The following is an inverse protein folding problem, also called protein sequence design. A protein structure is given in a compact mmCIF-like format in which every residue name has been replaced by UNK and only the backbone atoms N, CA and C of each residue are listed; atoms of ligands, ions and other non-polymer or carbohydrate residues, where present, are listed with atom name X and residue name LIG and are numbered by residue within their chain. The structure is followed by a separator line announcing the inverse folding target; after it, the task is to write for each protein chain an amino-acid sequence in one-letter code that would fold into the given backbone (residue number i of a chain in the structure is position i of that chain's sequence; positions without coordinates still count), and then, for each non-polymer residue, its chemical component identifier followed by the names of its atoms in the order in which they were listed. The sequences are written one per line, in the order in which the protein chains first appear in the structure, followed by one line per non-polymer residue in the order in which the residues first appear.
data_IF_538096287630
#
_entry.id   IF_538096287630
#
_cell.length_a   1.000
_cell.length_b   1.000
_cell.length_c   1.000
_cell.angle_alpha   90.00
_cell.angle_beta   90.00
_cell.angle_gamma   90.00
#
_symmetry.space_group_name_H-M   'P 1'
#
loop_
_entity.id
_entity.type
_entity.pdbx_description
1 polymer ?
#
# COMPACT_ATOMS: atom_id res chain seq x y z
N UNK A 1 -2.53 -20.56 5.82
CA UNK A 1 -3.35 -19.68 4.68
C UNK A 1 -4.81 -19.63 4.40
N UNK A 2 -5.48 -19.33 4.51
CA UNK A 2 -7.11 -19.43 3.96
C UNK A 2 -6.62 -19.42 2.86
N UNK A 3 -7.66 -20.02 1.97
CA UNK A 3 -8.19 -20.60 0.56
C UNK A 3 -9.45 -20.17 0.26
N UNK A 4 -9.99 -19.39 -1.15
CA UNK A 4 -11.33 -19.26 -0.75
C UNK A 4 -12.00 -20.51 -2.06
N UNK A 5 -13.29 -20.66 -2.12
CA UNK A 5 -13.96 -21.99 -2.92
C UNK A 5 -13.31 -22.08 -4.38
N UNK A 6 -12.09 -21.27 -4.87
CA UNK A 6 -11.67 -21.52 -5.86
C UNK A 6 -10.07 -21.77 -5.42
N UNK A 7 -10.07 -22.04 -4.16
CA UNK A 7 -8.31 -22.17 -4.34
C UNK A 7 -7.29 -21.42 -4.01
N UNK A 8 -7.84 -20.33 -4.39
CA UNK A 8 -7.11 -19.02 -4.31
C UNK A 8 -6.72 -18.55 -3.13
N UNK A 9 -5.60 -18.39 -2.54
CA UNK A 9 -5.29 -17.56 -1.25
C UNK A 9 -5.77 -16.47 -1.28
N UNK A 10 -6.14 -15.89 -0.26
CA UNK A 10 -7.05 -14.57 0.09
C UNK A 10 -6.37 -13.64 1.52
N UNK A 11 -6.79 -12.81 1.67
CA UNK A 11 -6.73 -11.93 3.15
C UNK A 11 -8.44 -11.64 3.12
N UNK A 12 -8.40 -11.35 4.07
CA UNK A 12 -9.43 -10.69 4.78
C UNK A 12 -9.46 -9.10 5.48
N UNK A 13 -9.62 -8.12 4.68
CA UNK A 13 -10.11 -7.17 5.30
C UNK A 13 -11.11 -6.58 6.34
N UNK A 14 -11.08 -6.59 7.45
CA UNK A 14 -12.59 -6.79 8.18
C UNK A 14 -12.41 -5.49 9.18
N UNK A 15 -13.34 -4.68 9.00
CA UNK A 15 -13.31 -3.09 8.71
C UNK A 15 -14.38 -2.35 9.79
N UNK A 16 -14.83 -2.42 11.33
CA UNK A 16 -16.08 -2.32 11.78
C UNK A 16 -16.36 -0.36 11.43
N UNK A 17 -18.12 -0.84 11.20
CA UNK A 17 -18.54 1.22 10.53
C UNK A 17 -19.03 1.28 11.40
N UNK A 18 -19.52 2.46 11.95
CA UNK A 18 -21.01 2.83 11.67
C UNK A 18 -21.51 2.52 13.22
N UNK A 19 -20.21 1.82 14.44
CA UNK A 19 -20.50 2.00 15.57
C UNK A 19 -19.90 2.67 16.50
N UNK A 20 -20.14 3.58 17.29
CA UNK A 20 -19.93 4.60 18.51
C UNK A 20 -18.79 3.88 19.51
N UNK A 21 -18.62 3.14 19.41
CA UNK A 21 -17.30 2.27 20.42
C UNK A 21 -15.84 2.87 19.61
N UNK A 22 -14.90 3.31 20.44
CA UNK A 22 -13.71 3.48 19.82
C UNK A 22 -12.93 1.98 19.83
N UNK A 23 -12.34 1.53 18.61
CA UNK A 23 -11.68 0.29 18.31
C UNK A 23 -10.06 1.00 18.14
N UNK A 24 -9.50 0.39 18.46
CA UNK A 24 -7.60 0.95 18.54
C UNK A 24 -7.45 2.44 19.12
N UNK A 25 -8.61 3.05 19.83
CA UNK A 25 -8.63 4.58 20.21
C UNK A 25 -8.88 5.15 18.80
N UNK A 26 -9.50 4.66 18.32
CA UNK A 26 -10.00 5.44 17.13
C UNK A 26 -11.55 5.10 16.55
N UNK A 27 -12.35 6.52 16.68
CA UNK A 27 -13.80 6.16 16.00
C UNK A 27 -14.05 5.24 14.87
N UNK A 28 -15.04 4.30 14.78
CA UNK A 28 -15.42 3.87 13.69
C UNK A 28 -15.95 4.37 12.56
N UNK A 29 -15.07 4.43 11.25
CA UNK A 29 -15.48 5.10 9.52
C UNK A 29 -16.77 5.04 9.81
N UNK A 30 -17.77 6.24 9.58
CA UNK A 30 -19.18 6.48 8.63
C UNK A 30 -18.93 5.72 7.42
N UNK A 31 -20.05 5.45 6.44
CA UNK A 31 -20.18 5.07 5.47
C UNK A 31 -19.64 5.66 3.99
N UNK A 32 -19.34 6.98 4.33
CA UNK A 32 -18.82 8.31 3.59
C UNK A 32 -17.25 7.69 3.56
N UNK A 33 -16.80 7.40 4.78
CA UNK A 33 -15.50 7.55 4.95
C UNK A 33 -14.80 6.23 3.58
N UNK A 34 -15.75 5.29 4.35
CA UNK A 34 -14.94 3.90 3.82
C UNK A 34 -15.30 3.78 2.39
N UNK A 35 -16.27 4.32 1.59
CA UNK A 35 -16.80 4.31 0.35
C UNK A 35 -15.30 4.48 -1.03
N UNK A 36 -14.81 5.64 0.01
CA UNK A 36 -13.63 6.22 -0.80
C UNK A 36 -12.68 5.25 -1.03
N UNK A 37 -12.35 4.53 0.02
CA UNK A 37 -11.39 2.83 0.19
C UNK A 37 -11.88 1.74 -0.94
N UNK A 38 -12.97 1.32 -0.79
CA UNK A 38 -14.14 0.73 -1.85
C UNK A 38 -13.65 0.97 -2.86
N UNK A 39 -14.20 2.00 -3.42
CA UNK A 39 -14.24 2.43 -4.91
C UNK A 39 -12.52 2.47 -5.48
N UNK A 40 -11.82 3.06 -4.37
CA UNK A 40 -10.22 3.45 -4.82
C UNK A 40 -9.68 2.17 -5.45
N UNK A 41 -9.89 0.65 -4.29
CA UNK A 41 -9.64 -0.53 -3.96
C UNK A 41 -10.28 -1.60 -5.94
N UNK A 42 -11.36 -0.96 -5.78
CA UNK A 42 -12.11 -1.84 -6.95
C UNK A 42 -11.49 -1.21 -8.10
N UNK A 43 -11.12 0.03 -8.38
CA UNK A 43 -11.19 0.67 -9.98
C UNK A 43 -9.16 0.37 -9.73
N UNK A 44 -8.90 0.30 -8.96
CA UNK A 44 -7.07 -0.15 -9.13
C UNK A 44 -7.51 -1.28 -9.39
N UNK A 45 -7.85 -2.34 -9.07
CA UNK A 45 -7.61 -4.00 -8.96
C UNK A 45 -8.17 -4.43 -10.87
N UNK A 46 -8.87 -3.35 -11.36
CA UNK A 46 -9.26 -3.41 -12.76
C UNK A 46 -8.10 -3.04 -13.73
N UNK A 47 -7.13 -2.29 -12.83
CA UNK A 47 -5.91 -1.77 -13.90
C UNK A 47 -5.17 -3.32 -14.87
N UNK A 48 -5.63 -4.24 -14.22
CA UNK A 48 -4.76 -5.60 -14.45
C UNK A 48 -5.01 -6.37 -15.75
N UNK A 49 -6.34 -5.62 -16.44
CA UNK A 49 -7.24 -5.95 -17.05
C UNK A 49 -7.25 -4.94 -18.51
N UNK A 50 -6.93 -3.60 -18.23
CA UNK A 50 -7.25 -2.25 -18.97
C UNK A 50 -6.39 -2.32 -20.26
N UNK A 51 -6.56 -1.71 -21.53
CA UNK A 51 -6.00 -1.68 -22.48
C UNK A 51 -4.63 -0.80 -22.56
N UNK A 52 -4.95 0.59 -21.79
CA UNK A 52 -4.50 1.22 -22.07
C UNK A 52 -3.60 1.71 -21.13
N UNK A 53 -3.90 1.59 -19.63
CA UNK A 53 -2.66 1.82 -18.54
C UNK A 53 -3.34 0.31 -18.12
N UNK A 54 -2.28 -0.77 -17.58
CA UNK A 54 -2.19 -2.02 -17.56
C UNK A 54 -1.28 -2.21 -17.05
N UNK A 55 -1.74 -3.12 -14.77
CA UNK A 55 -0.95 -3.11 -14.21
C UNK A 55 -1.29 -4.38 -13.57
N UNK A 56 -0.31 -5.10 -12.90
CA UNK A 56 -0.45 -6.47 -11.63
C UNK A 56 -0.21 -5.78 -10.43
N UNK A 57 0.96 -4.31 -10.16
CA UNK A 57 1.05 -3.73 -9.33
C UNK A 57 -0.02 -3.70 -8.05
N UNK A 58 -1.06 -3.60 -8.20
CA UNK A 58 -2.37 -3.42 -7.02
C UNK A 58 -3.41 -4.52 -6.40
N UNK A 59 -3.39 -4.70 -5.63
CA UNK A 59 -4.02 -5.51 -4.63
C UNK A 59 -5.77 -5.98 -5.46
N UNK A 60 -5.97 -7.48 -5.87
CA UNK A 60 -6.93 -7.60 -5.93
C UNK A 60 -7.76 -7.78 -5.13
N UNK A 61 -8.76 -7.25 -5.39
CA UNK A 61 -10.26 -6.99 -5.18
C UNK A 61 -11.21 -8.37 -5.47
N UNK A 62 -11.74 -9.28 -4.60
CA UNK A 62 -12.10 -10.20 -4.94
C UNK A 62 -13.57 -10.04 -4.79
N UNK A 63 -14.13 -9.35 -3.54
CA UNK A 63 -15.36 -8.75 -3.14
C UNK A 63 -14.75 -8.17 -2.10
N UNK A 64 -16.42 -7.38 -2.14
CA UNK A 64 -16.77 -6.16 -0.93
C UNK A 64 -18.00 -6.29 -0.63
N UNK A 65 -18.23 -6.76 0.68
CA UNK A 65 -19.56 -7.03 1.73
C UNK A 65 -19.98 -6.15 2.62
N UNK A 66 -20.89 -5.58 2.91
CA UNK A 66 -20.98 -4.90 4.41
C UNK A 66 -21.99 -6.03 5.53
N UNK A 67 -21.20 -6.55 6.18
CA UNK A 67 -21.78 -7.46 7.15
C UNK A 67 -22.41 -6.99 8.42
N UNK A 68 -23.37 -7.85 9.48
CA UNK A 68 -23.80 -7.34 10.29
C UNK A 68 -23.81 -8.52 11.66
N UNK A 69 -22.96 -8.40 12.65
CA UNK A 69 -22.94 -9.05 13.65
C UNK A 69 -22.02 -9.13 14.84
N UNK A 70 -21.94 -9.91 15.49
CA UNK A 70 -20.86 -10.16 16.65
C UNK A 70 -19.47 -10.25 15.56
N UNK A 71 -18.32 -10.56 15.85
CA UNK A 71 -16.88 -11.14 15.47
C UNK A 71 -17.11 -12.39 15.97
N UNK A 72 -16.75 -13.24 14.71
CA UNK A 72 -16.75 -14.69 14.70
C UNK A 72 -16.26 -15.23 15.96
N UNK A 73 -16.44 -16.32 16.52
CA UNK A 73 -15.56 -16.80 17.60
C UNK A 73 -14.46 -17.44 16.94
N UNK A 74 -14.26 -17.93 16.05
CA UNK A 74 -13.34 -19.21 15.07
C UNK A 74 -12.19 -17.82 14.44
N UNK A 75 -12.95 -16.38 14.44
CA UNK A 75 -11.58 -14.92 14.07
C UNK A 75 -11.09 -15.05 15.51
N UNK A 76 -12.12 -14.64 16.26
CA UNK A 76 -11.71 -13.69 17.98
C UNK A 76 -10.18 -15.52 18.29
N UNK A 77 -10.74 -16.61 18.01
CA UNK A 77 -9.06 -17.80 18.63
C UNK A 77 -7.87 -17.95 17.67
N UNK A 78 -8.38 -17.45 16.51
CA UNK A 78 -7.07 -16.91 15.65
C UNK A 78 -6.34 -15.60 15.60
N UNK A 79 -7.47 -14.40 16.63
CA UNK A 79 -6.45 -13.21 16.59
C UNK A 79 -6.16 -13.21 18.08
N UNK A 80 -6.32 -14.27 18.86
CA UNK A 80 -5.69 -14.50 20.19
C UNK A 80 -4.81 -15.44 20.05
N UNK A 81 -5.04 -16.52 19.34
CA UNK A 81 -3.31 -17.13 18.85
C UNK A 81 -2.11 -15.99 18.53
N UNK A 82 -2.76 -15.00 17.74
CA UNK A 82 -2.10 -14.23 16.83
C UNK A 82 -1.28 -13.33 17.94
N UNK A 83 -1.65 -12.90 18.77
CA UNK A 83 -1.53 -12.28 19.84
C UNK A 83 -0.44 -12.51 20.77
N UNK A 84 -0.72 -14.05 21.45
CA UNK A 84 0.22 -14.83 21.92
C UNK A 84 1.57 -14.84 21.45
N UNK A 85 1.43 -15.13 19.87
CA UNK A 85 3.24 -15.27 19.56
C UNK A 85 3.74 -14.19 18.56
N UNK A 86 2.74 -12.93 18.81
CA UNK A 86 3.40 -11.72 18.36
C UNK A 86 3.26 -10.38 19.27
N UNK A 87 2.19 -10.29 20.09
CA UNK A 87 1.87 -9.04 20.56
C UNK A 87 0.68 -7.84 19.58
N UNK A 88 0.05 -7.52 20.23
CA UNK A 88 -0.73 -6.62 19.16
C UNK A 88 -1.09 -5.62 20.06
N UNK A 89 -0.78 -3.99 19.60
CA UNK A 89 -1.66 -3.19 20.15
C UNK A 89 -2.95 -2.87 20.00
N UNK A 90 -4.05 -3.67 19.57
CA UNK A 90 -5.25 -3.47 18.94
C UNK A 90 -6.22 -4.27 20.15
N UNK A 91 -7.35 -3.84 20.31
CA UNK A 91 -8.26 -4.16 21.41
C UNK A 91 -8.72 -5.45 20.91
N UNK A 92 -9.42 -6.39 21.68
CA UNK A 92 -9.98 -7.17 21.85
C UNK A 92 -11.27 -7.17 20.57
N UNK A 93 -11.25 -7.86 19.10
CA UNK A 93 -12.77 -7.96 18.61
C UNK A 93 -13.86 -8.76 19.56
N UNK A 94 -13.97 -8.72 20.76
CA UNK A 94 -15.04 -8.93 21.15
C UNK A 94 -15.85 -7.95 22.17
N UNK A 95 -15.75 -6.89 22.01
CA UNK A 95 -16.63 -5.68 22.47
C UNK A 95 -17.63 -5.54 20.98
N UNK A 96 -17.19 -6.23 20.15
CA UNK A 96 -18.65 -5.80 19.56
C UNK A 96 -19.91 -6.86 19.40
N UNK A 97 -21.15 -6.54 19.49
CA UNK A 97 -22.59 -6.45 19.48
C UNK A 97 -23.34 -7.35 18.39
N UNK A 98 -24.42 -7.55 18.34
CA UNK A 98 -25.00 -7.76 17.04
C UNK A 98 -25.19 -7.34 16.27
N UNK A 99 -25.25 -6.17 16.74
CA UNK A 99 -26.06 -4.58 15.44
C UNK A 99 -24.65 -4.18 15.15
N UNK A 100 -23.65 -4.82 15.25
CA UNK A 100 -21.97 -3.84 14.55
C UNK A 100 -22.08 -4.28 13.05
N UNK A 101 -21.83 -3.55 12.33
CA UNK A 101 -21.67 -3.25 10.72
C UNK A 101 -20.66 -3.27 10.68
N UNK A 102 -19.66 -3.97 9.93
CA UNK A 102 -18.33 -4.08 9.22
C UNK A 102 -18.61 -4.00 7.63
N UNK A 103 -17.55 -3.31 6.93
CA UNK A 103 -17.17 -4.14 5.84
C UNK A 103 -16.00 -5.11 5.48
N UNK A 104 -16.20 -6.44 4.36
CA UNK A 104 -15.36 -7.02 4.68
C UNK A 104 -14.76 -7.23 3.27
N UNK A 105 -13.17 -7.26 3.23
CA UNK A 105 -12.78 -6.85 1.86
C UNK A 105 -12.27 -7.95 1.55
N UNK A 106 -12.72 -8.90 0.68
CA UNK A 106 -11.96 -10.02 0.11
C UNK A 106 -10.49 -9.75 -0.45
N UNK A 107 -9.44 -9.80 -0.39
CA UNK A 107 -8.21 -9.43 -0.91
C UNK A 107 -7.42 -10.38 -1.89
N UNK A 108 -6.83 -9.91 -2.71
CA UNK A 108 -5.58 -11.33 -3.14
C UNK A 108 -4.27 -11.04 -2.70
N UNK A 109 -4.01 -12.36 -1.98
CA UNK A 109 -3.05 -12.39 -1.10
C UNK A 109 -1.58 -11.67 -2.10
N UNK A 110 -1.08 -10.19 -2.06
CA UNK A 110 -0.20 -10.09 -2.18
C UNK A 110 1.52 -10.21 -1.29
N UNK A 111 1.56 -11.20 -1.00
CA UNK A 111 3.11 -11.79 0.04
C UNK A 111 3.20 -11.08 1.52
N UNK A 112 4.38 -10.84 1.68
CA UNK A 112 4.96 -10.00 2.50
C UNK A 112 5.17 -8.64 2.38
N UNK A 113 5.35 -7.97 4.01
CA UNK A 113 5.15 -6.58 3.85
C UNK A 113 6.75 -6.22 3.22
N UNK A 114 6.99 -5.26 3.29
CA UNK A 114 8.27 -4.72 2.58
C UNK A 114 9.28 -4.57 3.89
N UNK A 115 8.52 -4.05 5.29
CA UNK A 115 9.14 -3.80 6.09
C UNK A 115 9.80 -5.39 6.73
N UNK A 116 9.05 -6.47 6.52
CA UNK A 116 9.48 -7.64 7.15
C UNK A 116 10.04 -8.47 5.91
N UNK A 117 10.13 -8.74 4.67
CA UNK A 117 10.36 -8.90 3.34
C UNK A 117 12.18 -9.14 3.73
N UNK A 118 12.54 -10.18 3.54
CA UNK A 118 13.91 -10.61 3.29
C UNK A 118 14.48 -10.83 2.22
N UNK A 119 15.35 -9.72 1.66
CA UNK A 119 15.88 -9.48 0.06
C UNK A 119 17.13 -10.42 0.20
N UNK A 120 16.87 -11.31 -1.42
CA UNK A 120 18.64 -11.67 -1.73
C UNK A 120 19.70 -10.56 -1.64
N UNK A 121 19.37 -9.58 -2.20
CA UNK A 121 20.68 -8.44 -2.22
C UNK A 121 19.97 -7.07 -2.74
N UNK A 122 20.94 -6.04 -2.89
CA UNK A 122 19.88 -4.45 -3.17
C UNK A 122 19.31 -4.60 -4.36
N UNK A 123 20.09 -5.33 -5.64
CA UNK A 123 19.38 -5.16 -6.73
C UNK A 123 17.54 -5.91 -6.89
N UNK A 124 17.89 -6.99 -5.61
CA UNK A 124 16.31 -7.36 -5.75
C UNK A 124 15.35 -6.36 -5.36
N UNK A 125 15.59 -5.82 -4.34
CA UNK A 125 14.84 -4.37 -3.88
C UNK A 125 14.87 -3.00 -4.82
N UNK A 126 15.67 -2.71 -5.30
CA UNK A 126 16.10 -1.99 -6.37
C UNK A 126 14.62 -2.36 -7.81
N UNK A 127 14.98 -3.81 -8.23
CA UNK A 127 13.70 -4.26 -9.01
C UNK A 127 12.46 -3.80 -8.31
N UNK A 128 11.99 -4.35 -7.20
CA UNK A 128 10.37 -3.57 -6.52
C UNK A 128 10.31 -2.36 -6.45
N UNK A 129 11.52 -1.53 -6.28
CA UNK A 129 11.71 -0.37 -6.16
C UNK A 129 11.31 0.50 -7.20
N UNK A 130 11.30 -0.31 -8.54
CA UNK A 130 11.06 0.08 -10.03
C UNK A 130 9.40 -0.04 -10.34
N UNK A 131 8.94 -0.62 -9.86
CA UNK A 131 7.32 -1.77 -9.90
C UNK A 131 6.41 -0.28 -9.34
N UNK A 132 6.75 0.42 -8.44
CA UNK A 132 5.80 1.43 -7.45
C UNK A 132 5.59 2.80 -8.83
N UNK A 133 4.31 2.44 -9.12
CA UNK A 133 3.91 3.88 -10.15
C UNK A 133 2.27 3.98 -9.72
N UNK A 134 1.77 4.83 -8.76
CA UNK A 134 0.92 5.16 -8.15
C UNK A 134 0.60 6.49 -7.42
N UNK A 135 -0.57 6.97 -7.18
CA UNK A 135 -0.80 8.32 -6.17
C UNK A 135 -1.84 7.33 -5.04
N UNK A 136 -0.63 7.24 -3.75
CA UNK A 136 -1.10 6.17 -2.59
C UNK A 136 -1.25 7.28 -1.37
N UNK A 137 -0.99 8.51 -1.59
CA UNK A 137 -0.76 9.17 -0.33
C UNK A 137 -0.44 8.18 1.06
N UNK A 138 -0.52 7.43 1.16
CA UNK A 138 0.01 6.26 2.68
C UNK A 138 0.85 5.33 1.98
N UNK A 139 1.67 5.42 1.26
CA UNK A 139 2.88 4.41 0.61
C UNK A 139 3.92 4.45 1.91
N UNK A 140 3.42 4.18 3.11
CA UNK A 140 4.81 3.30 3.78
C UNK A 140 5.16 1.90 3.56
N UNK A 141 5.87 1.48 4.10
CA UNK A 141 6.51 -0.22 3.77
C UNK A 141 5.83 -1.00 4.24
N UNK A 142 5.13 -0.90 4.96
CA UNK A 142 3.72 -2.06 5.52
C UNK A 142 2.52 -2.09 4.39
N UNK A 143 2.59 -1.34 3.47
CA UNK A 143 1.15 -0.92 2.68
C UNK A 143 1.85 -1.53 1.01
N UNK A 144 3.14 -1.99 0.91
CA UNK A 144 3.73 -2.63 -0.35
C UNK A 144 4.37 -4.05 0.16
N UNK A 145 3.49 -4.63 -0.51
CA UNK A 145 3.85 -6.22 -0.66
C UNK A 145 4.32 -6.59 -1.60
N UNK A 146 5.34 -7.98 -0.87
CA UNK A 146 6.53 -8.83 -2.14
C UNK A 146 6.16 -9.84 -2.21
N UNK A 147 6.46 -10.66 -2.84
CA UNK A 147 6.09 -12.27 -3.35
C UNK A 147 7.04 -12.33 -3.89
N UNK A 148 7.39 -13.87 -3.73
CA UNK A 148 8.54 -14.17 -4.77
C UNK A 148 7.86 -14.74 -6.03
N UNK A 149 8.52 -14.75 -7.53
CA UNK A 149 7.87 -15.03 -8.68
C UNK A 149 9.27 -15.92 -9.52
N UNK A 150 8.77 -16.44 -10.29
CA UNK A 150 9.36 -17.46 -11.47
C UNK A 150 9.55 -16.53 -12.82
N UNK A 151 8.33 -15.39 -13.26
CA UNK A 151 8.21 -14.57 -13.67
C UNK A 151 9.76 -13.87 -14.03
N UNK A 152 10.27 -13.75 -15.33
CA UNK A 152 11.17 -13.14 -15.56
C UNK A 152 11.53 -11.30 -15.56
N UNK A 153 10.65 -11.19 -15.78
CA UNK A 153 9.81 -9.82 -16.31
C UNK A 153 8.52 -9.49 -15.44
N UNK A 154 8.43 -8.30 -15.07
CA UNK A 154 6.85 -7.99 -14.68
C UNK A 154 6.68 -6.96 -16.14
N UNK A 155 5.46 -7.09 -16.20
CA UNK A 155 4.77 -5.78 -17.66
C UNK A 155 3.60 -5.30 -17.43
N UNK A 156 4.12 -4.29 -17.78
CA UNK A 156 2.99 -3.12 -17.75
C UNK A 156 2.64 -2.37 -19.10
N UNK A 157 1.16 -1.64 -18.90
CA UNK A 157 1.55 -1.16 -20.29
C UNK A 157 0.72 0.70 -19.84
N UNK A 158 1.52 1.30 -19.93
CA UNK A 158 1.36 2.66 -20.16
C UNK A 158 0.84 3.73 -21.36
N UNK A 159 -0.68 4.22 -21.27
CA UNK A 159 -0.83 4.83 -22.79
C UNK A 159 -0.43 3.90 -23.74
N UNK A 160 -0.83 2.69 -23.71
CA UNK A 160 -1.15 1.27 -24.61
C UNK A 160 0.61 0.90 -24.80
N UNK A 161 1.92 1.60 -24.44
CA UNK A 161 2.98 1.26 -24.57
C UNK A 161 3.34 -0.01 -23.75
N UNK A 162 3.92 -1.04 -24.17
CA UNK A 162 4.54 -2.32 -23.16
C UNK A 162 5.99 -2.05 -22.63
N UNK A 163 5.67 -2.31 -21.37
CA UNK A 163 6.93 -1.70 -20.35
C UNK A 163 7.50 -3.39 -19.33
N UNK A 164 8.22 -3.56 -19.82
CA UNK A 164 9.09 -5.02 -19.53
C UNK A 164 9.86 -4.45 -18.20
N UNK A 165 10.11 -5.29 -17.34
CA UNK A 165 11.12 -3.96 -16.34
C UNK A 165 11.52 -6.23 -15.64
N UNK A 166 12.66 -6.51 -15.54
CA UNK A 166 13.13 -7.41 -14.70
C UNK A 166 12.86 -7.60 -13.41
N UNK A 167 12.12 -8.86 -12.96
CA UNK A 167 11.38 -9.27 -12.34
C UNK A 167 12.60 -8.79 -10.96
N UNK A 168 13.78 -9.67 -11.12
CA UNK A 168 14.52 -10.37 -10.20
C UNK A 168 13.96 -11.74 -9.07
N UNK A 169 12.88 -12.15 -9.84
CA UNK A 169 12.54 -12.95 -8.89
C UNK A 169 11.48 -12.36 -8.01
N UNK A 170 11.07 -11.28 -7.62
CA UNK A 170 10.08 -10.79 -6.98
C UNK A 170 8.79 -9.74 -7.74
N UNK A 171 7.68 -9.79 -7.33
CA UNK A 171 6.46 -9.08 -7.41
C UNK A 171 6.09 -8.15 -6.43
N UNK A 172 5.71 -7.03 -7.11
CA UNK A 172 5.42 -5.68 -5.58
C UNK A 172 3.70 -5.76 -5.75
N UNK A 173 2.89 -5.94 -4.82
CA UNK A 173 1.61 -5.51 -4.53
C UNK A 173 1.11 -4.16 -4.05
N UNK A 174 0.69 -3.47 -4.20
CA UNK A 174 0.16 -1.91 -3.24
C UNK A 174 -0.99 -2.29 -2.55
N UNK A 175 -1.10 -1.96 -1.38
CA UNK A 175 -2.57 -2.28 -0.64
C UNK A 175 -2.24 -0.58 0.38
N UNK A 176 -3.98 -0.80 0.60
CA UNK A 176 -4.26 0.08 1.89
C UNK A 176 -4.81 1.19 1.25
N UNK A 177 -5.93 1.65 0.71
CA UNK A 177 -5.93 3.09 -0.19
C UNK A 177 -7.16 3.53 0.98
N UNK A 178 -7.04 3.63 2.14
CA UNK A 178 -7.39 4.22 3.06
C UNK A 178 -7.35 6.37 2.93
N UNK A 179 -6.23 6.29 3.09
CA UNK A 179 -5.45 7.50 2.53
C UNK A 179 -5.36 8.42 0.97
N UNK A 180 -5.64 7.43 0.20
CA UNK A 180 -5.53 7.31 -1.39
C UNK A 180 -6.48 8.46 -1.84
N UNK A 181 -6.36 9.00 -2.82
CA UNK A 181 -7.55 9.45 -3.49
C UNK A 181 -7.57 9.50 -5.08
N UNK A 182 -8.58 9.81 -5.66
CA UNK A 182 -8.95 9.66 -7.10
C UNK A 182 -9.94 10.70 -7.42
N UNK A 183 -10.56 10.57 -8.91
CA UNK A 183 -11.59 11.01 -9.73
C UNK A 183 -11.77 9.80 -9.90
N UNK A 184 -13.17 9.67 -9.24
CA UNK A 184 -14.25 8.44 -9.92
C UNK A 184 -15.51 9.17 -10.76
N UNK A 185 -16.32 8.94 -11.92
CA UNK A 185 -17.06 9.37 -12.37
C UNK A 185 -17.34 10.95 -12.28
N UNK A 186 -16.20 11.67 -12.48
CA UNK A 186 -16.49 13.00 -11.98
C UNK A 186 -16.29 13.34 -10.63
N UNK A 187 -16.51 12.77 -9.80
CA UNK A 187 -15.97 13.27 -8.26
C UNK A 187 -14.70 12.71 -7.67
N UNK A 188 -14.17 13.66 -6.61
CA UNK A 188 -13.45 13.43 -5.65
C UNK A 188 -13.51 12.61 -4.30
N UNK A 189 -13.10 11.33 -4.90
CA UNK A 189 -12.74 10.78 -4.12
C UNK A 189 -11.42 10.81 -2.85
N UNK A 190 -11.91 10.98 -1.78
CA UNK A 190 -10.21 11.29 -0.98
C UNK A 190 -11.13 11.03 0.39
N UNK A 191 -10.16 10.78 1.25
CA UNK A 191 -10.65 11.13 3.40
C UNK A 191 -9.75 12.21 3.27
N UNK A 192 -10.56 13.13 3.84
CA UNK A 192 -10.42 14.77 4.46
C UNK A 192 -9.36 14.50 5.56
N UNK A 193 -8.02 15.06 5.75
CA UNK A 193 -7.41 14.80 6.66
C UNK A 193 -6.99 16.21 7.88
N UNK A 194 -8.06 16.93 7.16
CA UNK A 194 -7.77 18.59 7.57
C UNK A 194 -7.63 18.60 8.73
N UNK A 195 -8.62 17.76 9.83
CA UNK A 195 -8.90 18.17 11.31
C UNK A 195 -7.65 16.62 12.19
N UNK A 196 -6.97 15.82 11.33
CA UNK A 196 -6.37 14.85 11.89
C UNK A 196 -4.83 15.42 12.72
N UNK A 197 -5.02 15.96 13.69
CA UNK A 197 -3.95 16.24 14.71
C UNK A 197 -2.96 15.49 15.54
N UNK A 198 -3.69 13.79 15.30
CA UNK A 198 -2.37 13.40 15.72
C UNK A 198 -1.39 12.38 14.54
N UNK A 199 -1.79 12.27 13.35
CA UNK A 199 -1.36 12.34 12.56
C UNK A 199 0.00 13.05 12.10
N UNK A 200 -0.33 14.52 12.18
CA UNK A 200 0.80 15.63 11.50
C UNK A 200 1.68 15.35 13.08
N UNK A 201 1.37 15.08 14.33
CA UNK A 201 2.55 15.76 15.56
C UNK A 201 3.24 14.09 15.75
N UNK A 202 3.03 13.09 15.42
CA UNK A 202 3.73 11.96 15.43
C UNK A 202 5.33 11.87 14.80
N UNK A 203 5.78 11.58 15.57
CA UNK A 203 7.40 11.16 15.03
C UNK A 203 8.06 10.72 15.20
N UNK A 204 9.25 10.11 15.21
CA UNK A 204 10.00 9.24 15.36
C UNK A 204 10.20 8.10 14.41
N UNK A 205 9.60 8.35 12.91
CA UNK A 205 9.93 7.92 11.57
C UNK A 205 9.69 8.74 10.23
N UNK A 206 10.85 8.56 9.24
CA UNK A 206 10.69 9.83 7.76
C UNK A 206 8.96 9.81 7.64
N UNK A 207 8.17 8.59 7.71
CA UNK A 207 6.41 8.55 7.49
C UNK A 207 5.98 9.76 7.91
N UNK A 208 5.85 10.33 9.00
CA UNK A 208 5.48 11.23 9.52
C UNK A 208 6.09 12.79 9.24
N UNK A 209 7.37 12.46 8.65
CA UNK A 209 7.46 14.05 7.95
C UNK A 209 6.97 14.00 6.47
N UNK A 210 7.01 12.98 5.57
CA UNK A 210 5.76 12.99 4.57
C UNK A 210 4.35 13.38 4.65
N UNK A 211 3.55 12.81 5.76
CA UNK A 211 2.60 13.17 5.71
C UNK A 211 2.74 14.97 6.10
N UNK A 212 3.36 15.73 7.24
CA UNK A 212 4.01 17.27 6.92
C UNK A 212 3.81 17.68 5.46
N UNK A 213 4.70 17.07 5.15
CA UNK A 213 5.19 17.88 3.52
C UNK A 213 4.07 17.68 2.83
N UNK A 214 3.15 16.60 2.44
CA UNK A 214 1.93 16.55 1.64
C UNK A 214 1.01 17.31 2.32
N UNK A 215 0.76 17.70 3.59
CA UNK A 215 0.03 18.65 4.03
C UNK A 215 0.19 20.23 3.72
N UNK A 216 1.42 20.72 3.51
CA UNK A 216 2.11 21.63 2.77
C UNK A 216 2.13 22.14 1.76
N UNK A 217 1.95 20.81 0.58
CA UNK A 217 1.80 21.07 -0.82
C UNK A 217 0.26 21.10 -0.99
N UNK A 218 -0.51 20.36 -0.19
CA UNK A 218 -2.10 20.66 -0.50
C UNK A 218 -2.91 21.98 -0.06
N UNK A 219 -1.93 22.52 1.39
CA UNK A 219 -2.27 23.44 1.74
C UNK A 219 -3.71 23.17 2.59
N UNK A 220 -3.33 21.75 3.19
CA UNK A 220 -4.47 21.27 4.21
C UNK A 220 -5.79 20.85 3.47
N UNK A 221 -5.31 21.07 1.99
CA UNK A 221 -7.00 21.07 1.09
C UNK A 221 -6.74 19.63 0.17
N UNK A 222 -7.29 18.52 0.72
CA UNK A 222 -6.73 17.19 0.84
C UNK A 222 -7.66 16.85 -0.77
N UNK A 223 -8.48 17.45 -1.22
CA UNK A 223 -9.17 16.82 -2.61
C UNK A 223 -8.64 17.43 -3.88
N UNK A 224 -7.63 18.50 -3.63
CA UNK A 224 -6.40 18.58 -4.38
C UNK A 224 -5.71 17.79 -5.38
N UNK A 225 -5.41 17.60 -6.14
CA UNK A 225 -4.59 16.94 -7.12
C UNK A 225 -2.84 17.27 -6.82
N UNK A 226 -2.62 16.45 -6.18
CA UNK A 226 -0.92 16.80 -6.23
C UNK A 226 0.06 15.69 -5.95
N UNK A 227 0.31 15.45 -7.53
CA UNK A 227 1.20 14.10 -7.75
C UNK A 227 2.60 13.96 -7.01
N UNK A 228 3.28 15.30 -7.00
CA UNK A 228 4.56 15.43 -5.90
C UNK A 228 4.69 14.21 -5.09
N UNK A 229 3.32 14.21 -4.15
CA UNK A 229 3.10 13.68 -2.73
C UNK A 229 3.75 11.91 -3.29
N UNK A 230 3.57 11.56 -4.74
CA UNK A 230 4.21 10.14 -4.56
C UNK A 230 6.04 10.50 -5.23
N UNK A 231 6.35 11.65 -5.20
CA UNK A 231 7.51 11.73 -5.24
C UNK A 231 7.99 11.73 -3.66
N UNK A 232 7.32 12.10 -3.16
CA UNK A 232 7.72 12.42 -1.00
C UNK A 232 7.40 10.52 -0.78
N UNK A 233 6.94 9.86 -1.43
CA UNK A 233 6.41 8.37 -0.51
C UNK A 233 7.18 7.58 -1.68
N UNK A 234 7.73 7.59 -2.63
CA UNK A 234 9.21 7.39 -3.53
C UNK A 234 9.95 7.44 -2.88
N UNK A 235 10.74 8.54 -2.63
CA UNK A 235 11.75 9.02 -1.61
C UNK A 235 11.97 8.58 -0.26
N UNK A 236 10.86 8.62 0.43
CA UNK A 236 10.68 7.52 1.76
C UNK A 236 11.23 6.32 1.77
N UNK A 237 10.52 5.31 0.55
CA UNK A 237 10.10 4.03 0.38
C UNK A 237 11.43 3.48 -0.10
N UNK A 238 12.42 4.73 -1.00
CA UNK A 238 14.23 4.35 -1.09
C UNK A 238 14.95 4.44 -0.56
N UNK A 239 14.88 4.79 0.58
CA UNK A 239 15.21 5.89 2.04
C UNK A 239 15.04 4.31 2.57
N UNK A 240 13.92 3.41 2.67
CA UNK A 240 13.97 1.95 3.96
C UNK A 240 14.68 1.18 3.35
N UNK A 241 14.57 1.48 2.10
CA UNK A 241 15.41 0.01 0.89
C UNK A 241 16.71 0.12 1.13
N UNK A 242 17.26 1.48 0.91
CA UNK A 242 18.90 1.80 1.45
C UNK A 242 18.89 1.41 2.97
N UNK A 243 18.49 2.22 4.04
CA UNK A 243 18.83 2.10 5.32
C UNK A 243 18.15 0.89 6.30
N UNK A 244 16.60 0.51 5.96
CA UNK A 244 15.54 0.05 6.59
C UNK A 244 15.60 -1.96 6.30
N UNK A 245 15.38 -1.89 5.42
CA UNK A 245 15.17 -3.38 5.00
C UNK A 245 16.02 -4.28 4.84
N UNK A 246 15.65 -5.58 4.98
CA UNK A 246 16.79 -6.83 5.11
C UNK A 246 17.20 -7.15 4.34
N UNK A 247 18.91 -7.67 4.20
CA UNK A 247 19.55 -8.06 2.77
C UNK A 247 20.20 -9.67 3.47
N UNK A 248 20.18 -10.51 2.77
CA UNK A 248 21.12 -11.59 2.86
C UNK A 248 22.33 -11.72 1.99
N UNK A 249 22.85 -11.09 1.37
CA UNK A 249 23.82 -10.99 0.45
C UNK A 249 24.45 -9.36 0.43
N UNK A 250 24.75 -9.18 1.41
CA UNK A 250 25.41 -7.23 1.42
C UNK A 250 26.54 -7.31 0.80
N UNK A 251 27.65 -8.42 0.61
CA UNK A 251 29.05 -8.76 0.51
C UNK A 251 29.29 -8.31 -1.08
N UNK A 252 27.74 -8.61 -2.06
CA UNK A 252 27.92 -8.96 -3.13
C UNK A 252 28.37 -7.52 -3.88
N UNK A 253 29.16 -7.81 -5.45
CA UNK A 253 28.77 -6.67 -6.05
C UNK A 253 27.96 -5.51 -6.54
N UNK A 254 26.76 -6.92 -6.81
CA UNK A 254 25.24 -6.43 -7.03
C UNK A 254 24.61 -5.70 -6.11
N UNK A 255 25.18 -5.93 -4.74
CA UNK A 255 24.20 -5.02 -3.88
C UNK A 255 24.92 -3.70 -3.82
N UNK A 256 26.41 -3.88 -3.29
CA UNK A 256 27.06 -2.42 -3.70
C UNK A 256 26.76 -1.44 -5.03
N UNK A 257 26.90 -1.96 -5.70
CA UNK A 257 26.00 -0.94 -7.31
C UNK A 257 24.46 -0.99 -7.42
N UNK A 258 23.71 -1.59 -6.87
CA UNK A 258 22.71 -0.91 -6.61
C UNK A 258 22.24 -0.39 -5.15
N UNK A 259 22.85 -0.21 -4.02
CA UNK A 259 22.82 0.83 -3.01
C UNK A 259 23.30 1.87 -3.47
N UNK A 260 24.43 2.20 -4.25
CA UNK A 260 24.74 3.27 -5.03
C UNK A 260 23.75 3.84 -5.69
N UNK A 261 23.70 2.93 -6.90
CA UNK A 261 22.42 3.36 -7.56
C UNK A 261 21.19 4.25 -7.26
N UNK A 262 20.51 3.12 -5.98
CA UNK A 262 18.99 4.00 -4.90
C UNK A 262 19.66 4.86 -4.45
N UNK A 263 21.16 5.32 -3.86
CA UNK A 263 21.16 6.71 -3.08
C UNK A 263 20.94 7.60 -4.02
N UNK A 264 21.78 7.71 -5.31
CA UNK A 264 22.33 8.56 -6.60
C UNK A 264 20.60 9.02 -6.87
N UNK A 265 19.38 7.90 -7.20
CA UNK A 265 18.33 8.31 -7.30
C UNK A 265 17.90 8.48 -6.64
N UNK A 266 17.99 8.33 -5.03
CA UNK A 266 17.06 9.53 -3.61
C UNK A 266 17.36 10.34 -3.68
N UNK A 267 18.71 11.14 -4.23
CA UNK A 267 19.29 12.77 -4.38
C UNK A 267 18.66 13.46 -5.46
N UNK A 268 18.27 12.48 -6.30
CA UNK A 268 17.61 12.99 -8.07
C UNK A 268 15.90 13.40 -7.65
N UNK A 269 15.53 12.21 -6.92
CA UNK A 269 13.58 12.12 -6.96
C UNK A 269 12.68 12.98 -6.37
N UNK A 270 13.69 14.27 -5.89
CA UNK A 270 12.74 15.26 -5.46
C UNK A 270 13.15 16.53 -6.53
N UNK A 271 13.29 16.04 -7.54
CA UNK A 271 13.21 17.21 -8.64
C UNK A 271 12.57 16.66 -9.75
N UNK A 272 11.41 15.33 -9.81
CA UNK A 272 10.58 15.32 -10.60
C UNK A 272 9.32 15.75 -10.02
N UNK A 273 8.28 16.24 -10.71
CA UNK A 273 7.32 16.76 -10.35
C UNK A 273 6.00 15.36 -10.10
N UNK A 274 6.02 14.44 -10.68
CA UNK A 274 5.05 13.61 -9.97
C UNK A 274 6.12 12.04 -11.12
N UNK A 275 5.42 10.83 -10.16
CA UNK A 275 5.98 9.38 -10.15
C UNK A 275 5.62 9.10 -12.06
N UNK A 276 4.82 9.81 -12.77
CA UNK A 276 4.97 9.58 -14.64
C UNK A 276 5.88 10.40 -14.47
N UNK A 277 6.56 11.39 -14.63
CA UNK A 277 7.73 12.18 -15.09
C UNK A 277 9.00 11.62 -14.56
N UNK A 278 8.86 10.91 -13.91
CA UNK A 278 9.79 9.53 -13.42
C UNK A 278 10.39 8.69 -13.81
N UNK A 279 8.67 7.94 -14.41
CA UNK A 279 8.84 6.73 -15.15
C UNK A 279 9.02 6.99 -16.64
N UNK A 280 9.04 8.19 -16.88
CA UNK A 280 9.79 8.20 -18.31
C UNK A 280 11.20 8.33 -18.91
N UNK A 281 11.74 8.36 -17.44
CA UNK A 281 12.99 8.31 -17.55
C UNK A 281 13.64 6.37 -18.12
N UNK A 282 12.72 5.64 -17.09
CA UNK A 282 13.14 4.24 -17.46
C UNK A 282 12.81 4.10 -18.29
N UNK A 283 11.82 4.95 -19.30
CA UNK A 283 11.54 4.27 -20.69
C UNK A 283 13.22 4.51 -21.87
N UNK A 284 13.85 5.20 -21.24
CA UNK A 284 15.72 5.71 -21.90
C UNK A 284 16.67 5.44 -21.53
N UNK A 285 16.66 4.44 -20.71
CA UNK A 285 17.62 3.75 -20.48
C UNK A 285 17.63 2.35 -20.46
#
# INVERSE_FOLDING_TARGET
MYKNSNGRAIVLKVIPIEGDKLVNGECQKKFEEILSEIIITAELSKLKNDQEYRTGGFVDLVNARCVQGQYPENLIDLWELYRENHGTDNDHPNIFEQEQLYIVLELGNGGQDLEAFNFRNALQAYSAFIQLEFEHRDLHWGNILISNTDEKEIEFLYNGELIAIPSHGVCVTIIDYTLSRMVYAGECQYNDLSQDEELFSASGDYQFDIYRLMRNQVNNQWEKYEPFNNILWLHYIIDKMINGVRYRLKQSRKHRDAIQDMMHLRDELLNFKSASDYAQLLKIN
#
